data_IF_061572000671
#
_entry.id   IF_061572000671
#
_cell.length_a   1.000
_cell.length_b   1.000
_cell.length_c   1.000
_cell.angle_alpha   90.00
_cell.angle_beta   90.00
_cell.angle_gamma   90.00
#
_symmetry.space_group_name_H-M   'P 1'
#
loop_
_entity.id
_entity.type
_entity.pdbx_description
1 polymer ?
#
# COMPACT_ATOMS: atom_id res chain seq x y z
N UNK A 1 29.20 17.22 10.70
CA UNK A 1 27.82 17.39 10.00
C UNK A 1 26.61 16.55 10.67
N UNK A 2 25.40 16.84 11.27
CA UNK A 2 24.56 16.79 10.61
C UNK A 2 23.60 15.89 11.63
N UNK A 3 24.05 15.63 12.60
CA UNK A 3 22.87 14.73 13.94
C UNK A 3 21.16 15.70 13.37
N UNK A 4 21.41 16.48 13.81
CA UNK A 4 20.00 17.33 13.60
C UNK A 4 19.17 17.68 12.57
N UNK A 5 20.34 17.38 11.29
CA UNK A 5 19.91 17.39 10.00
C UNK A 5 19.04 16.01 9.12
N UNK A 6 19.92 14.74 10.35
CA UNK A 6 19.01 13.48 9.81
C UNK A 6 17.52 13.37 10.38
N UNK A 7 17.19 14.02 11.43
CA UNK A 7 16.30 14.49 12.46
C UNK A 7 15.30 15.05 11.87
N UNK A 8 15.45 16.24 11.17
CA UNK A 8 14.66 16.80 10.39
C UNK A 8 14.48 15.98 8.80
N UNK A 9 15.43 15.29 8.19
CA UNK A 9 14.63 14.72 6.91
C UNK A 9 13.77 13.71 7.43
N UNK A 10 13.81 12.63 8.85
CA UNK A 10 13.23 11.65 9.12
C UNK A 10 11.53 12.49 9.53
N UNK A 11 11.88 13.68 10.56
CA UNK A 11 10.55 13.59 10.70
C UNK A 11 9.69 14.83 9.42
N UNK A 12 10.19 15.17 8.98
CA UNK A 12 9.48 16.25 7.90
C UNK A 12 8.99 14.79 6.94
N UNK A 13 10.17 13.55 6.40
CA UNK A 13 9.49 12.79 5.76
C UNK A 13 8.24 12.16 6.46
N UNK A 14 8.40 11.32 7.32
CA UNK A 14 7.43 10.72 8.20
C UNK A 14 5.83 11.51 8.27
N UNK A 15 6.38 12.81 8.91
CA UNK A 15 5.25 13.66 8.89
C UNK A 15 4.31 13.92 7.80
N UNK A 16 5.19 13.94 6.40
CA UNK A 16 4.46 14.44 4.98
C UNK A 16 3.96 12.77 4.58
N UNK A 17 4.20 12.12 4.80
CA UNK A 17 3.47 10.42 4.79
C UNK A 17 2.40 10.23 5.68
N UNK A 18 2.35 10.48 6.84
CA UNK A 18 0.94 10.79 7.78
C UNK A 18 0.19 11.13 7.38
N UNK A 19 0.83 12.44 7.14
CA UNK A 19 -0.55 13.78 6.23
C UNK A 19 -1.08 12.91 5.05
N UNK A 20 -0.32 12.43 4.22
CA UNK A 20 -0.94 11.59 3.28
C UNK A 20 -1.92 10.67 3.21
N UNK A 21 -1.34 9.59 4.24
CA UNK A 21 -2.83 8.69 4.86
C UNK A 21 -3.40 9.20 4.97
N UNK A 22 -3.83 10.11 6.16
CA UNK A 22 -4.78 10.97 6.85
C UNK A 22 -5.78 11.64 5.99
N UNK A 23 -5.30 12.19 5.02
CA UNK A 23 -5.91 12.68 3.85
C UNK A 23 -6.76 11.50 3.17
N UNK A 24 -5.86 10.52 2.58
CA UNK A 24 -6.61 9.22 1.96
C UNK A 24 -7.79 8.66 2.73
N UNK A 25 -7.63 8.76 3.86
CA UNK A 25 -8.03 7.98 4.66
C UNK A 25 -9.61 9.24 5.03
N UNK A 26 -9.61 10.15 4.74
CA UNK A 26 -10.43 11.18 4.93
C UNK A 26 -11.49 11.24 3.75
N UNK A 27 -10.88 11.01 3.28
CA UNK A 27 -11.79 11.01 1.33
C UNK A 27 -12.18 10.11 1.17
N UNK A 28 -11.39 9.05 1.20
CA UNK A 28 -11.99 7.41 0.81
C UNK A 28 -13.52 7.25 1.93
N UNK A 29 -13.44 8.01 3.55
CA UNK A 29 -14.63 8.03 4.21
C UNK A 29 -15.96 8.93 3.97
N UNK A 30 -15.49 9.98 3.22
CA UNK A 30 -16.69 10.79 2.83
C UNK A 30 -17.09 10.14 1.27
N UNK A 31 -16.16 9.91 0.44
CA UNK A 31 -16.91 8.91 -0.98
C UNK A 31 -17.28 7.59 -0.55
N UNK A 32 -17.51 7.23 0.54
CA UNK A 32 -17.97 6.01 0.89
C UNK A 32 -16.88 4.71 -0.19
N UNK A 33 -15.87 5.14 -0.60
CA UNK A 33 -15.33 4.25 -1.39
C UNK A 33 -14.51 3.38 -0.75
N UNK A 34 -14.39 1.78 -0.93
CA UNK A 34 -13.79 1.09 -0.94
C UNK A 34 -13.36 0.25 -2.22
N UNK A 35 -12.02 -0.27 -1.86
CA UNK A 35 -11.44 -0.70 -3.52
C UNK A 35 -11.76 -1.94 -3.81
N UNK A 36 -12.26 -2.27 -5.04
CA UNK A 36 -12.98 -3.20 -5.73
C UNK A 36 -12.62 -3.23 -6.77
N UNK A 37 -12.22 -5.16 -7.38
CA UNK A 37 -12.29 -5.24 -8.62
C UNK A 37 -12.68 -4.42 -9.85
N UNK A 38 -13.79 -3.59 -9.70
CA UNK A 38 -14.64 -3.15 -10.45
C UNK A 38 -14.03 -1.60 -10.75
N UNK A 39 -12.78 -1.14 -9.69
CA UNK A 39 -12.06 0.01 -10.45
C UNK A 39 -11.54 0.17 -11.36
N UNK A 40 -10.79 1.14 -11.91
CA UNK A 40 -10.46 1.28 -12.92
C UNK A 40 -9.41 0.75 -13.66
N UNK A 41 -9.08 -0.02 -14.66
CA UNK A 41 -7.30 -0.60 -14.67
C UNK A 41 -6.43 0.13 -14.76
N UNK A 42 -4.99 0.63 -14.43
CA UNK A 42 -4.43 1.42 -14.92
C UNK A 42 -3.90 1.91 -16.29
N UNK A 43 -4.44 1.38 -16.94
CA UNK A 43 -4.32 2.22 -18.70
C UNK A 43 -5.09 2.89 -18.43
N UNK A 44 -6.56 2.80 -18.19
CA UNK A 44 -7.60 3.43 -18.25
C UNK A 44 -7.23 5.05 -17.42
N UNK A 45 -6.59 4.81 -16.43
CA UNK A 45 -6.42 5.77 -15.53
C UNK A 45 -5.66 7.13 -16.47
N UNK A 46 -5.84 8.57 -16.24
CA UNK A 46 -5.09 9.79 -16.64
C UNK A 46 -3.48 9.62 -16.37
N UNK A 47 -3.36 10.46 -17.45
CA UNK A 47 -1.66 10.54 -17.19
C UNK A 47 -0.58 10.24 -15.57
N UNK A 48 -1.79 11.12 -15.16
CA UNK A 48 -0.89 11.61 -13.75
C UNK A 48 -0.73 10.56 -12.97
N UNK A 49 -1.58 9.48 -12.85
CA UNK A 49 -1.96 8.54 -12.33
C UNK A 49 -1.08 7.17 -12.59
N UNK A 50 -0.82 7.17 -13.93
CA UNK A 50 0.32 6.01 -14.48
C UNK A 50 1.61 6.51 -14.42
N UNK A 51 1.83 8.23 -14.24
CA UNK A 51 3.26 8.58 -14.06
C UNK A 51 3.44 8.13 -12.76
N UNK A 52 2.75 8.27 -11.85
CA UNK A 52 2.91 8.04 -10.54
C UNK A 52 2.85 6.73 -9.93
N UNK A 53 2.66 5.20 -10.73
CA UNK A 53 2.50 4.29 -10.69
C UNK A 53 3.81 3.65 -11.66
N UNK A 54 4.25 4.49 -11.94
CA UNK A 54 5.65 4.27 -13.36
C UNK A 54 6.85 4.39 -11.82
N UNK A 55 6.90 5.74 -11.46
CA UNK A 55 7.53 5.97 -10.16
C UNK A 55 7.37 5.07 -9.48
N UNK A 56 6.18 4.78 -8.54
CA UNK A 56 6.43 3.67 -7.76
C UNK A 56 7.00 2.02 -8.06
N UNK A 57 7.15 1.99 -9.41
CA UNK A 57 7.93 0.52 -9.42
C UNK A 57 8.98 0.76 -9.72
N UNK A 58 9.40 2.26 -10.03
CA UNK A 58 10.89 1.98 -10.10
C UNK A 58 11.77 2.73 -9.01
N UNK A 59 10.99 2.81 -8.02
CA UNK A 59 11.01 2.98 -6.62
C UNK A 59 11.14 1.60 -5.82
N UNK A 60 10.08 0.79 -6.56
CA UNK A 60 10.45 -0.33 -5.79
C UNK A 60 11.65 -1.04 -5.88
N UNK A 61 12.47 -0.67 -7.40
CA UNK A 61 13.16 -1.92 -7.68
C UNK A 61 14.48 -1.16 -7.03
N UNK A 62 14.57 0.03 -7.11
CA UNK A 62 15.63 0.93 -6.23
C UNK A 62 15.38 0.46 -4.88
N UNK A 63 14.92 0.44 -4.17
CA UNK A 63 14.81 -0.14 -2.88
C UNK A 63 14.95 -1.35 -2.44
N UNK A 64 15.13 -2.35 -3.18
CA UNK A 64 15.00 -3.74 -3.24
C UNK A 64 16.69 -4.07 -3.33
N UNK A 65 16.52 -3.71 -4.62
CA UNK A 65 18.48 -3.23 -5.17
C UNK A 65 19.22 -3.17 -3.63
N UNK A 66 18.46 -1.40 -2.86
CA UNK A 66 19.59 -0.76 -1.83
C UNK A 66 19.26 -1.83 -0.63
N UNK A 67 18.37 -2.30 -0.82
CA UNK A 67 18.33 -3.66 0.97
C UNK A 67 19.09 -4.84 0.40
N UNK A 68 18.77 -5.36 -0.92
CA UNK A 68 20.18 -6.75 -1.03
C UNK A 68 21.08 -5.88 -0.92
N UNK A 69 21.73 -5.50 -0.95
CA UNK A 69 23.25 -4.47 -1.23
C UNK A 69 23.58 -4.30 0.47
N UNK A 70 22.47 -4.88 1.08
CA UNK A 70 22.51 -4.04 2.75
C UNK A 70 22.48 -2.44 2.60
N UNK A 71 22.60 -1.69 1.94
CA UNK A 71 22.90 0.35 1.71
C UNK A 71 21.05 0.41 2.35
N UNK A 72 21.18 0.85 3.60
CA UNK A 72 19.82 1.03 4.18
C UNK A 72 19.54 2.76 3.89
N UNK A 73 20.72 3.66 3.68
CA UNK A 73 20.95 4.91 3.78
C UNK A 73 20.52 5.31 2.45
N UNK A 74 20.74 4.75 1.16
CA UNK A 74 20.12 4.70 0.29
C UNK A 74 18.82 4.53 0.04
N UNK A 75 18.09 3.56 0.77
CA UNK A 75 16.73 3.20 0.54
C UNK A 75 16.08 3.98 1.14
N UNK A 76 16.74 5.15 2.58
CA UNK A 76 15.74 5.68 3.06
C UNK A 76 15.45 7.32 2.60
N UNK A 77 17.04 7.53 1.66
CA UNK A 77 16.80 8.55 0.89
C UNK A 77 15.86 8.39 -0.31
N UNK A 78 16.07 7.50 -1.00
CA UNK A 78 14.75 7.20 -1.81
C UNK A 78 13.65 7.10 -1.48
N UNK A 79 12.81 6.75 -0.16
CA UNK A 79 11.88 6.84 0.21
C UNK A 79 11.47 8.20 0.64
N UNK A 80 12.25 9.15 0.72
CA UNK A 80 12.12 10.46 1.64
C UNK A 80 11.79 11.04 0.45
N UNK A 81 12.95 11.31 -1.20
CA UNK A 81 12.73 11.82 -2.21
C UNK A 81 11.25 11.71 -2.70
N UNK A 82 10.82 10.45 -2.70
CA UNK A 82 9.62 9.49 -3.20
C UNK A 82 8.09 10.34 -2.40
N UNK A 83 8.47 10.65 -0.93
CA UNK A 83 7.21 10.92 -0.39
C UNK A 83 7.05 12.06 -1.07
N UNK A 84 8.18 13.33 -0.53
CA UNK A 84 7.99 14.60 -1.02
C UNK A 84 7.71 15.16 -2.35
N UNK A 85 8.18 14.19 -3.04
CA UNK A 85 7.10 14.04 -4.88
C UNK A 85 5.94 13.28 -4.85
N UNK A 86 5.44 12.97 -4.30
CA UNK A 86 4.01 12.35 -4.19
C UNK A 86 3.08 13.12 -3.17
N UNK A 87 3.50 14.23 -2.57
CA UNK A 87 2.68 15.43 -1.64
C UNK A 87 2.79 16.46 -2.33
N UNK A 88 4.45 16.73 -3.22
CA UNK A 88 4.04 18.06 -4.21
C UNK A 88 3.36 17.95 -5.67
N UNK A 89 4.00 16.92 -5.97
CA UNK A 89 3.32 16.49 -7.32
C UNK A 89 2.33 15.72 -7.53
N UNK A 90 1.77 14.96 -7.07
CA UNK A 90 0.31 14.21 -7.18
C UNK A 90 -0.82 15.06 -5.96
N UNK A 91 -0.08 14.80 -4.66
CA UNK A 91 -1.40 14.92 -3.75
C UNK A 91 -2.28 16.49 -4.18
N UNK A 92 -0.88 17.67 -4.26
CA UNK A 92 -0.94 19.08 -5.05
C UNK A 92 -2.25 19.53 -6.01
N UNK A 93 -1.69 18.19 -7.09
CA UNK A 93 -2.09 18.99 -8.49
C UNK A 93 -3.38 17.63 -8.85
N UNK A 94 -3.82 16.70 -7.83
CA UNK A 94 -5.51 16.08 -7.82
C UNK A 94 -6.30 16.40 -6.85
N UNK A 95 -6.28 17.88 -5.89
CA UNK A 95 -7.10 18.26 -4.70
C UNK A 95 -8.34 18.66 -5.73
N UNK A 96 -8.59 19.00 -6.42
CA UNK A 96 -9.87 19.12 -7.41
C UNK A 96 -10.78 17.66 -7.70
N UNK A 97 -9.93 16.82 -8.12
CA UNK A 97 -10.03 15.39 -8.36
C UNK A 97 -10.43 14.11 -7.04
N UNK A 98 -10.18 14.71 -5.83
CA UNK A 98 -10.14 13.98 -4.73
C UNK A 98 -11.59 14.77 -4.06
N UNK A 99 -11.69 15.85 -4.24
CA UNK A 99 -13.09 17.07 -4.09
C UNK A 99 -14.40 15.93 -4.95
N UNK A 100 -14.17 15.58 -5.52
CA UNK A 100 -14.94 14.76 -6.66
C UNK A 100 -15.24 13.64 -6.74
N UNK A 101 -14.51 13.23 -5.60
CA UNK A 101 -15.01 11.64 -5.36
C UNK A 101 -14.36 10.78 -6.74
N UNK A 102 -13.40 11.09 -7.35
CA UNK A 102 -12.72 10.36 -8.58
C UNK A 102 -12.45 8.74 -7.78
N UNK A 103 -12.82 7.63 -7.75
CA UNK A 103 -12.72 6.69 -7.73
C UNK A 103 -10.86 6.35 -8.43
N UNK A 104 -10.80 6.86 -9.65
CA UNK A 104 -9.84 6.28 -10.32
C UNK A 104 -8.40 6.47 -9.19
N UNK A 105 -8.23 8.05 -8.77
CA UNK A 105 -7.39 8.88 -7.92
C UNK A 105 -6.85 8.26 -6.74
N UNK A 106 -8.59 7.52 -5.74
CA UNK A 106 -8.55 7.04 -4.54
C UNK A 106 -8.10 5.44 -4.86
N UNK A 107 -8.09 5.00 -6.02
CA UNK A 107 -7.25 3.42 -5.54
C UNK A 107 -6.26 3.92 -6.10
N UNK A 108 -5.14 4.65 -7.33
CA UNK A 108 -4.41 4.32 -7.22
C UNK A 108 -3.35 5.13 -6.15
N UNK A 109 -3.53 6.06 -5.50
CA UNK A 109 -3.32 6.58 -4.32
C UNK A 109 -3.41 5.45 -2.80
N UNK A 110 -4.30 4.78 -2.95
CA UNK A 110 -4.62 3.32 -2.15
C UNK A 110 -3.23 2.60 -2.64
N UNK A 111 -2.99 1.90 -3.65
CA UNK A 111 -2.33 0.72 -4.14
C UNK A 111 -1.22 1.72 -3.82
N UNK A 112 -0.58 2.87 -3.98
CA UNK A 112 0.80 3.43 -3.74
C UNK A 112 1.23 3.28 -2.17
N UNK A 113 -0.06 4.12 -1.21
CA UNK A 113 0.32 3.96 0.05
C UNK A 113 0.40 2.53 0.25
N UNK A 114 0.10 1.30 -0.02
CA UNK A 114 0.07 0.37 0.65
C UNK A 114 1.27 -0.69 0.03
N UNK A 115 1.85 -0.21 -1.17
CA UNK A 115 2.86 -0.78 -1.57
C UNK A 115 3.98 0.11 -0.70
N UNK A 116 4.32 1.70 -0.59
CA UNK A 116 5.11 1.87 0.12
C UNK A 116 5.39 1.85 1.64
N UNK A 117 4.24 1.66 2.39
CA UNK A 117 4.08 0.60 4.02
C UNK A 117 4.58 -0.23 3.84
N UNK A 118 4.75 -1.41 2.76
CA UNK A 118 5.40 -2.51 2.71
C UNK A 118 7.26 -2.19 2.37
N UNK A 119 7.51 -1.22 1.35
CA UNK A 119 8.78 -1.03 1.70
C UNK A 119 9.22 -0.23 2.58
N UNK A 120 8.61 0.56 3.61
CA UNK A 120 9.02 1.52 4.62
C UNK A 120 9.10 0.01 6.13
N UNK A 121 8.24 -0.80 5.69
CA UNK A 121 8.34 -2.17 6.98
C UNK A 121 9.70 -2.22 7.51
N UNK A 122 10.63 -2.47 7.11
CA UNK A 122 11.82 -3.43 7.69
C UNK A 122 12.79 -1.91 8.32
N UNK A 123 12.46 -0.58 7.69
CA UNK A 123 13.00 0.59 8.81
C UNK A 123 12.26 1.09 9.79
N UNK A 124 10.52 1.08 9.52
CA UNK A 124 9.91 2.14 10.41
C UNK A 124 8.89 1.21 10.80
N UNK A 125 9.18 -0.01 11.91
CA UNK A 125 8.37 -0.87 12.05
C UNK A 125 6.82 -0.96 12.79
N UNK A 126 7.04 0.63 13.60
CA UNK A 126 5.85 0.78 14.28
C UNK A 126 4.52 2.06 13.56
N UNK A 127 5.64 2.88 12.88
CA UNK A 127 4.39 3.43 11.76
C UNK A 127 3.69 2.72 11.35
N UNK A 128 4.71 1.64 10.48
CA UNK A 128 3.82 1.07 9.12
C UNK A 128 2.65 -0.10 9.69
N UNK A 129 3.42 -0.42 10.97
CA UNK A 129 2.47 -1.17 11.75
C UNK A 129 0.78 -0.73 11.56
N UNK A 130 0.92 0.89 12.28
CA UNK A 130 -0.63 1.45 12.56
C UNK A 130 -0.83 1.54 11.51
N UNK A 131 -0.31 2.33 10.55
CA UNK A 131 -1.28 2.70 8.90
C UNK A 131 -1.59 1.42 8.38
N UNK A 132 -1.00 0.39 8.95
CA UNK A 132 -1.56 -1.10 8.11
C UNK A 132 -2.48 -1.38 8.46
N UNK A 133 -3.25 -1.91 10.01
CA UNK A 133 -3.95 -1.69 10.82
C UNK A 133 -5.15 -0.54 10.29
N UNK A 134 -4.50 0.42 10.32
CA UNK A 134 -6.19 1.91 10.17
C UNK A 134 -6.26 2.44 8.88
N UNK A 135 -5.67 1.67 7.63
CA UNK A 135 -6.02 1.81 6.47
C UNK A 135 -6.20 0.52 5.49
N UNK A 136 -5.65 -0.52 5.62
CA UNK A 136 -5.24 -1.67 4.83
C UNK A 136 -6.40 -2.58 5.73
N UNK A 137 -6.46 -3.20 6.81
CA UNK A 137 -7.33 -4.27 7.45
C UNK A 137 -8.32 -3.79 7.18
N UNK A 138 -8.94 -2.83 7.56
CA UNK A 138 -10.65 -2.31 7.19
C UNK A 138 -11.48 -2.46 5.77
N UNK A 139 -10.35 -2.31 5.02
CA UNK A 139 -10.22 -2.42 3.36
C UNK A 139 -10.29 -3.85 2.99
N UNK A 140 -9.08 -4.56 3.40
CA UNK A 140 -9.03 -5.81 2.92
C UNK A 140 -10.27 -6.53 3.24
N UNK A 141 -10.57 -7.57 2.79
CA UNK A 141 -11.92 -8.53 3.20
C UNK A 141 -11.39 -10.18 3.46
N UNK A 142 -10.60 -9.80 4.58
CA UNK A 142 -10.00 -10.79 5.41
C UNK A 142 -11.16 -12.12 5.17
N UNK A 143 -11.11 -13.27 5.26
CA UNK A 143 -12.41 -13.91 5.44
C UNK A 143 -12.12 -13.91 6.79
N UNK A 144 -12.68 -13.69 7.84
CA UNK A 144 -12.88 -13.50 9.17
C UNK A 144 -13.38 -14.90 9.21
N UNK A 145 -11.77 -15.67 9.28
CA UNK A 145 -11.25 -17.00 10.33
C UNK A 145 -11.27 -16.39 11.76
N UNK A 146 -12.33 -15.78 12.18
CA UNK A 146 -12.62 -15.66 13.51
C UNK A 146 -13.10 -17.32 13.81
N UNK A 147 -12.08 -18.13 14.56
CA UNK A 147 -12.39 -19.03 15.16
C UNK A 147 -12.89 -18.46 16.55
N UNK A 148 -13.34 -17.11 16.58
CA UNK A 148 -14.13 -16.59 17.86
C UNK A 148 -15.01 -18.51 18.47
N UNK A 149 -14.11 -19.38 18.75
CA UNK A 149 -14.69 -20.12 19.78
C UNK A 149 -15.11 -19.03 20.89
N UNK A 150 -16.87 -19.32 20.85
CA UNK A 150 -17.64 -18.75 21.96
C UNK A 150 -16.79 -19.48 23.40
N UNK A 151 -16.54 -18.47 24.73
CA UNK A 151 -16.44 -19.46 25.85
C UNK A 151 -17.37 -20.06 26.50
N UNK A 152 -17.31 -21.44 26.23
CA UNK A 152 -18.01 -22.35 26.75
C UNK A 152 -18.38 -23.89 25.94
N UNK A 153 -18.02 -24.03 24.94
CA UNK A 153 -18.05 -25.45 24.34
C UNK A 153 -16.76 -25.79 23.37
N UNK A 154 -16.14 -27.15 24.00
CA UNK A 154 -15.30 -28.03 23.76
C UNK A 154 -15.23 -28.32 22.20
N UNK A 155 -14.08 -27.96 21.45
CA UNK A 155 -13.86 -29.03 20.28
C UNK A 155 -14.70 -29.90 18.86
N UNK A 156 -14.45 -29.24 17.80
CA UNK A 156 -13.67 -29.91 16.98
C UNK A 156 -14.01 -28.33 15.72
N UNK A 157 -12.94 -28.64 14.97
CA UNK A 157 -13.02 -27.68 13.79
C UNK A 157 -12.93 -28.55 12.43
N UNK A 158 -13.35 -28.62 11.68
CA UNK A 158 -13.02 -29.46 10.41
C UNK A 158 -12.42 -29.10 9.36
N UNK A 159 -11.30 -29.69 9.20
CA UNK A 159 -10.10 -29.74 8.28
C UNK A 159 -11.59 -29.85 6.74
N UNK A 160 -11.47 -28.77 6.10
CA UNK A 160 -11.59 -28.53 4.73
C UNK A 160 -12.15 -27.52 4.12
N UNK A 161 -11.45 -26.72 3.88
CA UNK A 161 -11.74 -26.09 2.29
C UNK A 161 -10.76 -24.88 1.99
N UNK A 162 -10.41 -25.51 0.90
CA UNK A 162 -9.70 -24.90 -0.28
C UNK A 162 -10.39 -23.97 -0.77
N UNK A 163 -9.60 -22.21 -0.56
CA UNK A 163 -9.90 -21.88 -1.77
C UNK A 163 -9.14 -20.22 -0.72
N UNK A 164 -7.90 -20.49 -0.76
CA UNK A 164 -7.11 -19.57 -0.97
C UNK A 164 -7.11 -18.60 -2.13
N UNK A 165 -7.57 -17.67 -2.77
CA UNK A 165 -7.62 -16.80 -3.94
C UNK A 165 -7.31 -15.44 -3.55
N UNK A 166 -6.29 -14.99 -3.56
CA UNK A 166 -5.49 -13.70 -3.63
C UNK A 166 -4.76 -13.98 -5.09
N UNK A 167 -4.17 -13.27 -5.86
CA UNK A 167 -3.03 -13.13 -7.25
C UNK A 167 -1.86 -13.38 -6.75
N UNK A 168 -1.64 -12.88 -5.21
CA UNK A 168 -0.60 -12.65 -4.87
C UNK A 168 0.32 -13.65 -4.01
N UNK A 169 0.83 -14.27 -3.79
CA UNK A 169 1.64 -15.35 -2.73
C UNK A 169 3.23 -15.17 -2.67
N UNK A 170 3.15 -14.89 -1.46
CA UNK A 170 4.76 -14.79 -1.12
C UNK A 170 5.02 -16.17 -1.08
N UNK A 171 5.99 -16.47 -1.36
CA UNK A 171 6.89 -17.81 -1.23
C UNK A 171 8.08 -17.43 -1.06
N UNK A 172 8.97 -17.78 0.05
CA UNK A 172 10.02 -17.87 -0.13
C UNK A 172 11.04 -16.70 -0.02
N UNK A 173 10.61 -15.80 0.53
CA UNK A 173 11.22 -14.57 0.82
C UNK A 173 10.84 -13.53 -0.97
N UNK A 174 10.46 -13.79 -1.81
CA UNK A 174 10.04 -13.24 -2.95
C UNK A 174 8.43 -12.71 -3.10
N UNK A 175 8.22 -11.68 -3.83
CA UNK A 175 7.05 -11.55 -4.54
C UNK A 175 6.46 -12.32 -6.02
N UNK A 176 5.90 -12.88 -5.88
CA UNK A 176 5.17 -13.29 -7.18
C UNK A 176 3.62 -13.00 -7.75
N UNK A 177 3.40 -12.76 -9.06
CA UNK A 177 2.20 -12.21 -9.53
C UNK A 177 1.81 -13.30 -10.17
N UNK A 178 0.80 -14.24 -9.55
CA UNK A 178 0.00 -15.13 -10.35
C UNK A 178 -0.86 -14.83 -11.60
N UNK A 179 -0.33 -14.28 -12.78
CA UNK A 179 -1.03 -14.10 -14.15
C UNK A 179 -2.15 -15.16 -14.33
N UNK A 180 -3.20 -14.34 -15.33
CA UNK A 180 -4.42 -15.05 -15.24
C UNK A 180 -4.57 -16.68 -15.80
N UNK A 181 -4.59 -17.63 -15.02
CA UNK A 181 -4.71 -19.06 -15.84
C UNK A 181 -6.05 -18.79 -17.13
N UNK A 182 -5.54 -18.95 -18.36
CA UNK A 182 -6.32 -19.20 -19.45
C UNK A 182 -7.46 -20.26 -19.41
N UNK A 183 -8.99 -20.35 -19.22
CA UNK A 183 -9.32 -21.67 -18.75
C UNK A 183 -9.47 -22.22 -20.25
N UNK A 184 -9.13 -23.60 -20.26
CA UNK A 184 -9.16 -24.36 -21.25
C UNK A 184 -10.35 -25.23 -20.83
N UNK A 185 -11.21 -25.13 -21.68
CA UNK A 185 -12.45 -25.91 -22.24
C UNK A 185 -12.21 -27.58 -21.97
N UNK A 186 -13.26 -28.12 -20.98
CA UNK A 186 -13.87 -29.55 -21.38
C UNK A 186 -15.12 -29.99 -20.86
#
# INVERSE_FOLDING_TARGET
MGHGTIQEVVRKTLLTYWNTVAFQALYARTSNWAPSEADPAPADRPVLDRWLLSELHALTDQVTRALDGYDTQRAGKLLSAFVDDLSNWYVRRSRRRFWQGDKAALRTLHEVVETVTRLMAPLTPFITERVWQDLIVPVAPTPRSRCTCPPGRRRTCPRSTRSCRSRWCWCAGSWSWAGPRARSRA
#
